data_IF_863672370554
#
_entry.id   IF_863672370554
#
_cell.length_a   1.000
_cell.length_b   1.000
_cell.length_c   1.000
_cell.angle_alpha   90.00
_cell.angle_beta   90.00
_cell.angle_gamma   90.00
#
_symmetry.space_group_name_H-M   'P 1'
#
loop_
_entity.id
_entity.type
_entity.pdbx_description
1 polymer ?
#
# COMPACT_ATOMS: atom_id res chain seq x y z
N UNK A 1 -13.72 -32.07 -0.61
CA UNK A 1 -12.72 -31.93 -1.65
C UNK A 1 -11.24 -31.29 -1.33
N UNK A 2 -9.72 -32.07 -1.52
CA UNK A 2 -8.73 -31.64 -1.37
C UNK A 2 -8.68 -31.16 -2.94
N UNK A 3 -7.77 -30.18 -2.56
CA UNK A 3 -6.95 -29.52 -3.49
C UNK A 3 -6.15 -30.16 -4.14
N UNK A 4 -6.50 -30.66 -5.38
CA UNK A 4 -5.50 -30.91 -5.94
C UNK A 4 -4.22 -30.34 -6.64
N UNK A 5 -2.97 -30.38 -6.15
CA UNK A 5 -2.06 -29.77 -6.26
C UNK A 5 -1.60 -29.64 -8.20
N UNK A 6 -1.16 -28.49 -8.54
CA UNK A 6 -0.78 -27.93 -9.73
C UNK A 6 0.52 -28.81 -10.55
N UNK A 7 0.40 -30.16 -10.49
CA UNK A 7 1.50 -30.79 -10.62
C UNK A 7 1.44 -32.13 -10.83
N UNK A 8 -0.10 -32.78 -10.69
CA UNK A 8 -0.68 -33.86 -11.35
C UNK A 8 -0.30 -34.83 -9.44
N UNK A 9 -0.08 -34.48 -8.44
CA UNK A 9 0.09 -34.98 -6.97
C UNK A 9 -1.53 -34.88 -6.72
N UNK A 10 -1.95 -36.49 -6.44
CA UNK A 10 -3.04 -36.38 -5.58
C UNK A 10 -2.49 -36.43 -3.98
N UNK A 11 -2.60 -35.71 -3.38
CA UNK A 11 -2.44 -35.81 -2.11
C UNK A 11 -3.42 -36.51 -1.29
N UNK A 12 -3.29 -38.05 -0.55
CA UNK A 12 -4.17 -39.16 -0.13
C UNK A 12 -4.69 -38.63 0.87
N UNK A 13 -5.62 -38.68 1.02
CA UNK A 13 -6.53 -38.40 2.09
C UNK A 13 -6.59 -39.44 3.39
N UNK A 14 -5.63 -39.32 4.22
CA UNK A 14 -5.57 -40.49 5.54
C UNK A 14 -6.25 -39.84 6.31
N UNK A 15 -6.48 -38.63 6.61
CA UNK A 15 -7.59 -38.36 7.91
C UNK A 15 -6.68 -37.22 8.72
N UNK A 16 -6.93 -37.09 9.78
CA UNK A 16 -5.94 -36.13 10.93
C UNK A 16 -5.56 -37.39 12.01
N UNK A 17 -4.44 -37.03 12.71
CA UNK A 17 -4.37 -37.93 13.54
C UNK A 17 -3.94 -36.42 14.84
N UNK A 18 -4.46 -37.28 15.90
CA UNK A 18 -4.71 -35.92 17.41
C UNK A 18 -3.87 -36.57 18.04
N UNK A 19 -2.27 -36.10 18.27
CA UNK A 19 -1.77 -36.81 19.27
C UNK A 19 -1.20 -35.43 20.58
N UNK A 20 -1.01 -36.21 21.66
CA UNK A 20 -0.97 -35.57 23.00
C UNK A 20 1.02 -35.37 22.39
N UNK A 21 1.23 -33.81 23.03
CA UNK A 21 2.52 -33.72 22.51
C UNK A 21 3.40 -33.54 23.81
N UNK A 22 4.86 -34.44 23.93
CA UNK A 22 5.18 -34.76 25.51
C UNK A 22 4.82 -35.66 26.16
N UNK A 23 5.07 -37.11 25.36
CA UNK A 23 4.17 -38.44 26.25
C UNK A 23 5.63 -38.93 26.84
N UNK A 24 6.44 -38.18 27.16
CA UNK A 24 7.71 -38.61 27.67
C UNK A 24 7.57 -38.84 29.20
N UNK A 25 6.50 -38.93 29.62
CA UNK A 25 5.95 -39.32 31.59
C UNK A 25 4.83 -40.74 31.28
N UNK A 26 5.49 -41.38 31.89
CA UNK A 26 5.10 -42.83 32.29
C UNK A 26 3.49 -42.80 33.23
N UNK A 27 2.89 -40.98 33.58
CA UNK A 27 1.96 -40.75 34.50
C UNK A 27 0.65 -41.50 33.40
N UNK A 28 -0.26 -41.62 33.86
CA UNK A 28 -1.58 -41.96 32.78
C UNK A 28 -2.29 -41.29 32.54
N UNK A 29 -2.86 -40.29 31.71
CA UNK A 29 -3.51 -39.27 31.62
C UNK A 29 -4.83 -39.85 31.32
N UNK A 30 -5.92 -39.08 31.95
CA UNK A 30 -7.26 -39.18 31.65
C UNK A 30 -7.71 -39.20 30.08
N UNK A 31 -8.74 -39.94 30.20
CA UNK A 31 -9.58 -39.82 28.62
C UNK A 31 -9.85 -38.74 27.86
N UNK A 32 -8.88 -37.90 27.24
CA UNK A 32 -9.48 -36.72 26.74
C UNK A 32 -11.10 -37.14 25.31
N UNK A 33 -12.12 -36.57 25.71
CA UNK A 33 -13.47 -36.83 25.00
C UNK A 33 -13.03 -35.69 23.48
N UNK A 34 -13.60 -35.62 22.76
CA UNK A 34 -13.94 -34.39 21.60
C UNK A 34 -15.34 -34.83 21.47
N UNK A 35 -16.18 -33.99 20.71
CA UNK A 35 -17.21 -33.42 20.24
C UNK A 35 -17.43 -34.03 18.90
N UNK A 36 -18.20 -34.98 18.31
CA UNK A 36 -18.61 -35.10 17.01
C UNK A 36 -19.14 -34.86 16.11
N UNK A 37 -19.18 -34.35 14.92
CA UNK A 37 -19.79 -33.31 13.65
C UNK A 37 -21.07 -33.46 13.65
N UNK A 38 -21.62 -34.53 14.24
CA UNK A 38 -23.24 -35.07 14.83
C UNK A 38 -23.46 -33.69 16.06
N UNK A 39 -22.89 -33.74 16.80
CA UNK A 39 -23.12 -32.98 17.81
C UNK A 39 -24.09 -31.84 17.88
N UNK A 40 -25.36 -31.60 17.97
CA UNK A 40 -26.26 -30.29 18.58
C UNK A 40 -25.85 -29.07 19.79
N UNK A 41 -24.26 -29.11 19.49
CA UNK A 41 -24.22 -28.10 20.72
C UNK A 41 -22.70 -27.22 19.69
N UNK A 42 -22.60 -25.76 20.03
CA UNK A 42 -22.24 -24.81 19.40
C UNK A 42 -20.16 -25.58 19.33
N UNK A 43 -19.80 -26.74 20.02
CA UNK A 43 -18.50 -26.89 19.45
C UNK A 43 -18.60 -27.82 18.96
N UNK A 44 -19.21 -28.03 17.53
CA UNK A 44 -18.99 -28.95 16.24
C UNK A 44 -16.98 -28.57 16.07
N UNK A 45 -16.16 -29.86 16.00
CA UNK A 45 -15.08 -29.51 15.61
C UNK A 45 -14.94 -28.77 14.30
N UNK A 46 -14.12 -27.56 14.20
CA UNK A 46 -14.02 -27.37 13.16
C UNK A 46 -12.30 -27.40 12.82
N UNK A 47 -12.30 -27.42 11.41
CA UNK A 47 -10.48 -26.96 10.71
C UNK A 47 -10.54 -25.94 10.09
N UNK A 48 -9.77 -25.08 11.21
CA UNK A 48 -8.89 -23.82 10.94
C UNK A 48 -7.62 -23.72 10.43
N UNK A 49 -7.35 -23.70 8.85
CA UNK A 49 -6.67 -23.77 8.28
C UNK A 49 -5.90 -21.98 8.24
N UNK A 50 -4.85 -21.33 8.59
CA UNK A 50 -4.31 -20.50 8.59
C UNK A 50 -2.94 -20.36 7.48
N UNK A 51 -3.55 -19.83 6.01
CA UNK A 51 -2.71 -19.97 5.37
C UNK A 51 -1.75 -18.98 5.22
N UNK A 52 -0.33 -18.93 5.37
CA UNK A 52 0.84 -18.12 5.37
C UNK A 52 1.08 -18.02 3.65
N UNK A 53 1.41 -16.70 3.33
CA UNK A 53 1.34 -16.73 1.51
C UNK A 53 2.98 -16.62 1.78
N UNK A 54 3.44 -16.17 2.67
CA UNK A 54 5.24 -15.90 2.76
C UNK A 54 5.63 -17.11 2.63
N UNK A 55 5.57 -18.25 2.76
CA UNK A 55 6.26 -19.72 2.51
C UNK A 55 6.78 -20.33 1.32
N UNK A 56 5.81 -19.37 0.27
CA UNK A 56 6.01 -19.52 -1.00
C UNK A 56 7.08 -18.49 -2.09
N UNK A 57 7.53 -18.17 -0.98
CA UNK A 57 8.79 -17.33 -1.96
C UNK A 57 10.06 -17.90 -1.34
N UNK A 58 10.76 -18.04 -2.40
CA UNK A 58 12.80 -18.58 -2.26
C UNK A 58 13.77 -17.47 -1.42
N UNK A 59 12.60 -16.47 -1.58
CA UNK A 59 13.50 -15.18 -1.18
C UNK A 59 13.19 -14.59 0.57
N UNK A 60 13.72 -13.89 1.29
CA UNK A 60 13.37 -13.10 2.20
C UNK A 60 12.51 -12.27 2.30
N UNK A 61 11.16 -12.44 2.31
CA UNK A 61 10.21 -11.21 2.29
C UNK A 61 10.29 -10.65 3.67
N UNK A 62 11.06 -9.43 3.11
CA UNK A 62 10.47 -8.01 3.68
C UNK A 62 9.44 -7.61 3.85
N UNK A 63 8.22 -7.57 4.72
CA UNK A 63 7.37 -7.15 5.12
C UNK A 63 6.86 -5.46 3.92
N UNK A 64 6.55 -5.76 2.80
CA UNK A 64 6.11 -4.58 1.90
C UNK A 64 5.04 -4.00 2.60
N UNK A 65 5.20 -3.13 3.28
CA UNK A 65 4.17 -1.92 3.34
C UNK A 65 4.35 -1.01 2.36
N UNK A 66 2.87 -1.38 1.75
CA UNK A 66 2.40 -0.77 0.48
C UNK A 66 2.34 0.78 0.72
N UNK A 67 1.73 1.12 1.73
CA UNK A 67 1.53 2.49 1.86
C UNK A 67 2.65 2.87 3.15
N UNK A 68 3.97 3.37 2.66
CA UNK A 68 4.55 4.23 3.10
C UNK A 68 4.92 5.11 3.15
N UNK A 69 4.07 6.04 2.53
CA UNK A 69 4.42 7.56 2.84
C UNK A 69 2.97 7.78 2.85
N UNK A 70 2.39 8.85 3.11
CA UNK A 70 1.44 9.61 3.39
C UNK A 70 1.76 11.65 2.88
N UNK A 71 0.94 11.26 2.03
CA UNK A 71 1.42 13.15 1.05
C UNK A 71 0.19 13.56 1.67
N UNK A 72 0.48 14.91 1.49
CA UNK A 72 -0.55 16.14 1.31
C UNK A 72 0.12 17.46 0.14
N UNK A 73 -0.55 17.37 -0.25
CA UNK A 73 -0.41 18.20 -1.91
C UNK A 73 -1.49 19.59 -1.39
N UNK A 74 -0.45 20.71 -1.72
CA UNK A 74 -0.97 22.14 -1.31
C UNK A 74 -1.80 23.08 -2.85
N UNK A 75 -2.65 22.77 -3.41
CA UNK A 75 -3.21 22.80 -4.33
C UNK A 75 -4.16 24.17 -4.57
N UNK A 76 -3.77 24.88 -5.21
CA UNK A 76 -5.17 26.46 -5.55
C UNK A 76 -6.22 25.46 -6.36
N UNK A 77 -7.46 25.85 -5.63
CA UNK A 77 -8.75 25.33 -6.37
C UNK A 77 -8.89 26.39 -7.76
N UNK A 78 -8.14 26.97 -8.20
CA UNK A 78 -8.24 27.02 -9.33
C UNK A 78 -6.69 28.54 -10.16
N UNK A 79 -6.60 27.81 -11.05
CA UNK A 79 -4.79 28.59 -11.62
C UNK A 79 -5.26 29.41 -12.75
N UNK A 80 -4.64 30.41 -13.01
CA UNK A 80 -4.90 31.40 -14.19
C UNK A 80 -4.02 30.42 -15.56
N UNK A 81 -4.61 30.65 -16.58
CA UNK A 81 -3.83 29.88 -17.66
C UNK A 81 -2.98 30.36 -18.15
N UNK A 82 -1.67 31.63 -17.99
CA UNK A 82 -0.69 32.12 -17.98
C UNK A 82 -0.04 32.34 -16.82
N UNK A 83 -0.41 31.29 -15.76
CA UNK A 83 0.43 30.94 -14.48
C UNK A 83 1.44 29.98 -14.44
N UNK A 84 2.53 29.82 -14.35
CA UNK A 84 3.68 29.03 -13.97
C UNK A 84 3.49 28.70 -12.33
N UNK A 85 2.69 27.54 -12.41
CA UNK A 85 2.27 27.12 -10.63
C UNK A 85 3.25 26.16 -10.24
N UNK A 86 3.95 26.92 -8.82
CA UNK A 86 4.45 25.75 -8.00
C UNK A 86 3.53 25.44 -7.02
N UNK A 87 3.54 23.94 -7.28
CA UNK A 87 2.67 23.02 -6.47
C UNK A 87 3.43 22.25 -5.83
N UNK A 88 3.31 22.75 -4.00
CA UNK A 88 3.94 21.69 -2.88
C UNK A 88 3.41 20.60 -2.54
N UNK A 89 4.33 19.40 -2.62
CA UNK A 89 4.03 18.10 -1.87
C UNK A 89 4.99 18.29 -0.47
N UNK A 90 4.10 17.95 0.45
CA UNK A 90 4.55 17.73 2.04
C UNK A 90 4.41 16.20 1.83
N UNK A 91 5.10 15.03 2.58
CA UNK A 91 5.35 13.67 2.42
C UNK A 91 5.43 13.90 4.07
N UNK A 92 5.41 12.77 4.54
CA UNK A 92 5.44 11.70 5.83
C UNK A 92 5.67 10.39 5.92
N UNK A 93 6.48 9.76 6.13
CA UNK A 93 6.20 8.59 6.77
C UNK A 93 4.83 8.27 7.67
N UNK A 94 4.08 7.03 7.29
CA UNK A 94 2.94 6.72 7.84
C UNK A 94 2.87 6.21 9.08
N UNK A 95 3.77 6.21 9.41
CA UNK A 95 4.13 5.09 10.69
C UNK A 95 5.56 5.93 11.27
N UNK A 96 5.53 7.41 11.89
CA UNK A 96 7.00 8.05 11.93
C UNK A 96 7.65 7.61 12.91
N UNK A 97 8.56 6.90 13.55
CA UNK A 97 9.27 6.12 14.74
C UNK A 97 9.85 7.85 15.64
N UNK A 98 9.23 7.62 16.65
CA UNK A 98 9.12 8.46 17.73
C UNK A 98 11.19 7.72 18.26
N UNK A 99 11.79 9.13 18.38
CA UNK A 99 13.14 9.01 19.21
C UNK A 99 13.70 9.84 20.14
N UNK A 100 14.30 9.46 20.85
CA UNK A 100 14.65 11.06 22.62
C UNK A 100 15.02 12.18 22.04
N UNK A 101 15.53 11.84 20.31
CA UNK A 101 16.09 13.03 19.87
C UNK A 101 15.21 13.87 19.22
N UNK A 102 14.14 12.70 18.31
CA UNK A 102 13.29 13.01 17.78
C UNK A 102 11.60 13.13 18.24
N UNK A 103 10.93 13.94 19.27
CA UNK A 103 9.73 13.24 19.97
C UNK A 103 8.76 14.17 18.94
N UNK A 104 9.11 14.80 17.81
CA UNK A 104 7.73 15.07 17.00
C UNK A 104 7.90 14.88 15.68
N UNK A 105 8.12 13.86 14.82
CA UNK A 105 8.52 13.12 13.78
C UNK A 105 7.68 13.43 12.82
N UNK A 106 6.63 13.58 12.81
CA UNK A 106 5.72 14.86 12.05
C UNK A 106 5.85 16.07 11.88
N UNK A 107 6.41 16.58 12.60
CA UNK A 107 6.58 17.67 12.14
C UNK A 107 8.17 18.24 11.18
N UNK A 108 8.91 16.77 11.69
CA UNK A 108 10.38 16.99 10.44
C UNK A 108 10.24 17.19 8.98
N UNK A 109 10.49 17.59 8.31
CA UNK A 109 10.97 17.54 6.85
C UNK A 109 10.95 16.27 6.07
N UNK A 110 10.00 15.87 5.55
CA UNK A 110 10.48 14.70 5.12
C UNK A 110 10.62 14.33 3.77
N UNK A 111 11.26 13.72 2.69
CA UNK A 111 11.52 13.83 1.35
C UNK A 111 11.08 12.38 0.59
N UNK A 112 10.13 12.51 -0.33
CA UNK A 112 10.03 11.48 -1.30
C UNK A 112 11.17 10.92 -1.84
N UNK A 113 11.38 9.66 -2.00
CA UNK A 113 12.45 9.12 -3.26
C UNK A 113 12.64 9.69 -4.13
N UNK A 114 13.85 9.53 -4.78
CA UNK A 114 14.06 10.35 -6.20
C UNK A 114 13.27 10.00 -7.28
N UNK A 115 13.08 8.47 -7.33
CA UNK A 115 12.05 7.76 -7.79
C UNK A 115 10.40 8.14 -7.81
N UNK A 116 10.02 9.08 -7.67
CA UNK A 116 8.89 9.69 -7.34
C UNK A 116 8.55 10.54 -8.60
N UNK A 117 7.40 10.42 -9.27
CA UNK A 117 6.82 11.35 -10.34
C UNK A 117 5.44 11.68 -10.67
N UNK A 118 5.04 12.39 -11.26
CA UNK A 118 3.72 12.90 -10.87
C UNK A 118 2.73 12.82 -12.69
N UNK A 119 1.54 12.49 -12.65
CA UNK A 119 0.46 12.38 -13.40
C UNK A 119 -0.74 13.53 -13.53
N UNK A 120 -1.05 13.80 -14.65
CA UNK A 120 -2.28 14.90 -14.51
C UNK A 120 -3.18 13.74 -15.40
N UNK A 121 -4.29 14.10 -14.79
CA UNK A 121 -5.51 13.75 -15.29
C UNK A 121 -6.55 14.48 -15.57
N UNK A 122 -7.09 14.35 -16.38
CA UNK A 122 -8.73 15.44 -16.45
C UNK A 122 -9.68 14.42 -15.38
N UNK A 123 -10.27 15.40 -14.56
CA UNK A 123 -11.02 15.29 -13.50
C UNK A 123 -12.71 14.53 -14.35
N UNK A 124 -13.32 14.93 -15.55
CA UNK A 124 -14.60 14.00 -15.95
C UNK A 124 -14.24 13.21 -16.41
N UNK A 125 -13.42 12.68 -17.11
CA UNK A 125 -13.16 11.58 -18.28
C UNK A 125 -12.17 10.57 -18.00
N UNK A 126 -11.30 10.57 -16.84
CA UNK A 126 -10.18 10.07 -16.42
C UNK A 126 -9.18 10.18 -17.24
N UNK A 127 -8.53 10.86 -18.45
CA UNK A 127 -7.69 10.49 -19.70
C UNK A 127 -6.24 11.17 -18.99
N UNK A 128 -5.47 10.73 -19.14
CA UNK A 128 -4.14 10.90 -19.12
C UNK A 128 -3.83 12.39 -19.70
N UNK A 129 -4.03 13.54 -19.15
CA UNK A 129 -3.07 14.55 -20.15
C UNK A 129 -1.78 14.09 -19.80
N UNK A 130 -1.03 14.36 -18.66
CA UNK A 130 0.02 14.19 -18.73
C UNK A 130 0.73 12.93 -18.11
N UNK A 131 1.54 12.01 -18.72
CA UNK A 131 1.24 10.75 -18.29
C UNK A 131 3.20 10.78 -17.11
N UNK A 132 2.93 9.64 -16.54
CA UNK A 132 4.47 9.16 -15.86
C UNK A 132 5.42 9.72 -16.98
N UNK A 133 6.64 10.22 -16.96
CA UNK A 133 7.83 10.03 -17.06
C UNK A 133 9.23 10.48 -16.07
N UNK A 134 9.93 9.63 -16.51
CA UNK A 134 11.08 9.30 -15.71
C UNK A 134 11.95 10.64 -16.01
N UNK A 135 12.17 11.50 -16.49
CA UNK A 135 12.61 12.73 -16.82
C UNK A 135 11.44 13.74 -16.35
N UNK A 136 10.76 13.93 -17.62
CA UNK A 136 10.16 15.11 -17.19
C UNK A 136 9.38 15.70 -15.98
N UNK A 137 8.64 14.47 -15.90
CA UNK A 137 7.41 14.66 -14.70
C UNK A 137 8.18 13.87 -13.53
N UNK A 138 9.03 14.16 -12.81
CA UNK A 138 9.88 13.61 -11.62
C UNK A 138 9.58 14.83 -11.12
N UNK A 139 9.32 14.68 -9.77
CA UNK A 139 9.62 15.80 -7.98
C UNK A 139 10.62 15.96 -8.08
N UNK A 140 10.78 17.34 -7.96
CA UNK A 140 12.37 18.34 -7.23
C UNK A 140 11.70 18.25 -5.80
N UNK A 141 12.78 18.91 -5.31
CA UNK A 141 12.74 19.20 -3.97
C UNK A 141 13.83 20.30 -3.39
N UNK A 142 13.02 21.35 -2.42
CA UNK A 142 13.54 22.43 -1.94
C UNK A 142 14.27 22.44 -0.30
N UNK A 143 14.05 23.48 0.53
CA UNK A 143 14.55 23.14 1.70
C UNK A 143 13.19 22.63 2.78
N UNK A 144 12.20 23.12 1.67
CA UNK A 144 10.90 22.67 2.61
C UNK A 144 10.43 22.31 2.00
N UNK A 145 9.90 21.34 0.82
CA UNK A 145 9.13 19.90 0.43
C UNK A 145 9.53 19.62 -0.59
N UNK A 146 9.11 18.35 -1.22
CA UNK A 146 8.98 18.51 -2.55
C UNK A 146 8.53 19.12 -3.35
N UNK A 147 7.93 20.12 -4.53
CA UNK A 147 7.73 20.77 -5.27
C UNK A 147 7.31 19.64 -7.00
N UNK A 148 6.41 20.38 -7.89
CA UNK A 148 6.26 20.80 -8.95
C UNK A 148 6.32 22.14 -9.72
N UNK A 149 6.51 22.11 -10.82
CA UNK A 149 6.33 23.48 -11.62
C UNK A 149 5.38 22.86 -12.76
N UNK A 150 4.27 23.61 -13.55
CA UNK A 150 3.17 23.11 -14.05
C UNK A 150 3.16 24.73 -14.93
N UNK A 151 3.37 24.75 -16.17
CA UNK A 151 2.76 25.22 -16.76
C UNK A 151 1.10 25.20 -17.65
N UNK A 152 0.44 25.83 -16.87
CA UNK A 152 -1.06 25.96 -17.01
C UNK A 152 -1.49 26.42 -18.29
N UNK A 153 -0.58 26.95 -19.11
CA UNK A 153 -0.82 27.46 -20.26
C UNK A 153 -1.17 26.05 -21.33
N UNK A 154 -0.63 25.06 -20.81
CA UNK A 154 -0.99 23.81 -21.71
C UNK A 154 -2.07 22.75 -21.48
N UNK A 155 -2.72 23.77 -20.70
CA UNK A 155 -3.91 22.89 -20.10
C UNK A 155 -5.30 23.87 -20.87
N UNK A 156 -6.64 22.99 -21.19
CA UNK A 156 -7.88 23.48 -21.22
C UNK A 156 -8.62 24.46 -20.39
N UNK A 157 -8.90 25.60 -20.60
CA UNK A 157 -9.28 26.46 -19.54
C UNK A 157 -10.52 26.29 -19.43
N UNK A 158 -11.00 26.51 -18.40
CA UNK A 158 -12.19 26.01 -17.95
C UNK A 158 -13.05 24.22 -17.77
N UNK A 159 -11.61 23.60 -17.48
CA UNK A 159 -11.75 22.13 -16.93
C UNK A 159 -10.92 21.90 -15.80
N UNK A 160 -10.88 20.74 -14.90
CA UNK A 160 -10.84 20.63 -14.01
C UNK A 160 -10.01 19.32 -14.16
N UNK A 161 -8.71 19.08 -13.32
CA UNK A 161 -7.34 18.53 -14.17
C UNK A 161 -7.36 17.89 -11.92
N UNK A 162 -6.80 16.50 -12.19
CA UNK A 162 -6.07 16.11 -10.92
C UNK A 162 -4.91 15.58 -10.87
N UNK A 163 -4.22 15.49 -10.12
CA UNK A 163 -2.77 15.19 -9.39
C UNK A 163 -2.75 13.88 -8.69
N UNK A 164 -1.78 12.86 -9.41
CA UNK A 164 -1.68 11.98 -8.94
C UNK A 164 -0.31 11.72 -8.78
N UNK A 165 0.10 10.98 -8.08
CA UNK A 165 1.49 10.95 -7.60
C UNK A 165 2.31 9.46 -7.61
N UNK A 166 2.96 9.45 -8.60
CA UNK A 166 3.67 7.43 -8.21
C UNK A 166 5.11 7.65 -7.39
N UNK A 167 4.85 7.00 -6.34
CA UNK A 167 6.31 7.24 -5.42
C UNK A 167 6.98 5.33 -5.47
N UNK A 168 8.43 5.31 -5.98
CA UNK A 168 8.62 4.28 -5.62
C UNK A 168 10.24 4.22 -5.12
N UNK A 169 10.09 3.49 -4.02
CA UNK A 169 11.36 3.42 -3.48
C UNK A 169 12.34 2.47 -3.46
N UNK A 170 12.49 1.50 -4.62
CA UNK A 170 13.05 0.84 -5.08
C UNK A 170 12.37 -0.91 -4.45
N UNK A 171 11.62 -0.72 -3.42
CA UNK A 171 10.82 -2.04 -3.08
C UNK A 171 9.51 -2.31 -3.82
N UNK A 172 9.05 -1.00 -3.50
CA UNK A 172 7.46 -0.77 -3.45
C UNK A 172 7.13 0.20 -4.49
N UNK A 173 6.13 0.08 -5.50
CA UNK A 173 5.50 1.54 -6.10
C UNK A 173 3.87 1.86 -5.58
N UNK A 174 4.18 2.96 -5.10
CA UNK A 174 2.80 3.46 -4.34
C UNK A 174 2.34 4.54 -5.08
N UNK A 175 0.79 4.13 -5.63
CA UNK A 175 0.35 5.67 -6.41
C UNK A 175 -0.82 6.19 -5.78
N UNK A 176 -0.93 7.52 -5.22
CA UNK A 176 -1.57 8.32 -4.45
C UNK A 176 -2.25 9.17 -5.80
N UNK A 177 -3.88 8.78 -5.05
CA UNK A 177 -4.61 9.91 -5.53
C UNK A 177 -5.43 10.42 -4.32
N UNK A 178 -5.00 11.82 -4.35
CA UNK A 178 -5.47 12.59 -3.27
C UNK A 178 -7.10 12.94 -3.13
N UNK A 179 -7.31 12.48 -4.37
CA UNK A 179 -8.83 13.25 -4.52
C UNK A 179 -8.80 14.78 -4.77
N UNK A 180 -7.69 15.51 -4.96
CA UNK A 180 -7.36 16.91 -4.88
C UNK A 180 -7.80 17.74 -6.36
N UNK A 181 -8.36 18.35 -6.61
CA UNK A 181 -8.58 19.18 -7.97
C UNK A 181 -8.12 20.45 -8.42
N UNK A 182 -7.81 20.89 -9.16
CA UNK A 182 -7.71 21.96 -9.72
C UNK A 182 -8.41 22.85 -11.39
N UNK A 183 -8.67 23.78 -11.47
CA UNK A 183 -9.36 24.33 -12.30
C UNK A 183 -8.30 25.32 -12.94
N UNK A 184 -8.45 24.78 -14.20
CA UNK A 184 -7.42 26.21 -14.98
C UNK A 184 -8.96 26.97 -15.62
N UNK A 185 -8.74 28.62 -15.38
CA UNK A 185 -9.08 29.57 -15.78
C UNK A 185 -8.62 30.35 -16.97
N UNK A 186 -9.22 31.47 -17.49
CA UNK A 186 -8.66 32.50 -18.20
C UNK A 186 -8.35 33.68 -17.25
#
# INVERSE_FOLDING_TARGET
>A
MWLSGSGGYTIPNHGFLLELINTTSTASYGSVQYFSRETHTIYVPKLVMYLDNSTFTTGSLTAVNLDSYVTYTKLKPAYNEAEVAKIRIYSRNKYPVKSATNLFPIETVNYLPTSSFYSILDSATDEVIIPYDNIYTKLSCDSTSNFIHIDMNGFMPERSYRLQLKINDGITIQYINNDTYFKVIR
#
